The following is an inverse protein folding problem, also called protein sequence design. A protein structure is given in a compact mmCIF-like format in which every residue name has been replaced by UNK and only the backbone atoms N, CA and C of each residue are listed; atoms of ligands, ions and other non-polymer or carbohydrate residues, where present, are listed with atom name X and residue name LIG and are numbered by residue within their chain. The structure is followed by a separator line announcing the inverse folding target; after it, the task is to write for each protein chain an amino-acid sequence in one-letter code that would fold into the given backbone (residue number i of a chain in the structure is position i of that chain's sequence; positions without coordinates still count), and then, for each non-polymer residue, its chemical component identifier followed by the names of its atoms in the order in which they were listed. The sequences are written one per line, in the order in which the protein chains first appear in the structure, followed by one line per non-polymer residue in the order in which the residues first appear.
data_IF_589610024054
#
_entry.id   IF_589610024054
#
_cell.length_a   1.000
_cell.length_b   1.000
_cell.length_c   1.000
_cell.angle_alpha   90.00
_cell.angle_beta   90.00
_cell.angle_gamma   90.00
#
_symmetry.space_group_name_H-M   'P 1'
#
loop_
_entity.id
_entity.type
_entity.pdbx_description
1 polymer ?
#
# COMPACT_ATOMS: atom_id res chain seq x y z
N UNK A 1 1.84 19.65 13.51
CA UNK A 1 0.09 19.09 13.09
C UNK A 1 -0.34 20.08 12.43
N UNK A 2 -1.25 19.28 11.61
CA UNK A 2 -1.84 20.34 10.63
C UNK A 2 -2.90 21.70 10.99
N UNK A 3 -2.63 22.40 10.57
CA UNK A 3 -3.34 23.72 11.36
C UNK A 3 -4.91 24.01 10.49
N UNK A 4 -4.98 23.57 9.67
CA UNK A 4 -6.72 23.34 9.22
C UNK A 4 -7.20 22.36 10.07
N UNK A 5 -7.15 21.41 10.89
CA UNK A 5 -7.59 20.42 11.44
C UNK A 5 -7.81 21.20 12.87
N UNK A 6 -6.48 21.80 13.58
CA UNK A 6 -6.45 21.96 14.72
C UNK A 6 -8.08 23.67 15.02
N UNK A 7 -7.49 24.10 13.55
CA UNK A 7 -8.40 25.52 13.80
C UNK A 7 -10.24 25.31 13.38
N UNK A 8 -10.57 24.36 12.91
CA UNK A 8 -12.09 24.09 12.68
C UNK A 8 -12.13 23.03 13.45
N UNK A 9 -12.26 22.88 14.71
CA UNK A 9 -12.35 21.57 15.48
C UNK A 9 -13.78 22.29 16.11
N UNK A 10 -13.73 23.14 16.67
CA UNK A 10 -14.80 23.63 17.45
C UNK A 10 -16.22 23.76 16.43
N UNK A 11 -16.07 24.20 15.49
CA UNK A 11 -17.00 23.66 14.14
C UNK A 11 -17.35 22.88 13.85
N UNK A 12 -16.62 21.72 14.00
CA UNK A 12 -16.76 20.41 13.43
C UNK A 12 -17.32 19.18 14.45
N UNK A 13 -17.35 19.64 15.65
CA UNK A 13 -17.81 18.84 16.81
C UNK A 13 -19.33 19.33 16.69
N UNK A 14 -19.72 20.30 16.27
CA UNK A 14 -21.00 21.57 17.22
C UNK A 14 -21.43 21.23 15.98
N UNK A 15 -21.46 20.84 14.50
CA UNK A 15 -22.19 20.58 13.34
C UNK A 15 -22.92 19.51 13.32
N UNK A 16 -24.21 19.43 12.89
CA UNK A 16 -24.88 18.30 12.38
C UNK A 16 -23.72 17.38 11.23
N UNK A 17 -23.69 16.26 11.56
CA UNK A 17 -22.65 15.43 10.72
C UNK A 17 -21.25 15.85 10.60
N UNK A 18 -20.67 16.45 11.51
CA UNK A 18 -19.05 17.05 11.36
C UNK A 18 -17.95 16.14 11.86
N UNK A 19 -18.93 15.34 12.83
CA UNK A 19 -17.62 13.97 13.19
C UNK A 19 -17.62 13.36 11.92
N UNK A 20 -18.65 12.90 10.79
CA UNK A 20 -18.78 12.37 9.76
C UNK A 20 -17.59 13.27 8.65
N UNK A 21 -17.12 14.46 8.58
CA UNK A 21 -16.81 15.01 7.97
C UNK A 21 -15.43 15.12 8.25
N UNK A 22 -15.26 15.69 9.55
CA UNK A 22 -13.71 15.53 9.57
C UNK A 22 -12.78 14.09 9.71
N UNK A 23 -13.36 12.75 9.90
CA UNK A 23 -12.57 11.76 9.40
C UNK A 23 -13.00 11.50 7.87
N UNK A 24 -13.55 11.92 7.49
CA UNK A 24 -13.15 12.00 5.28
C UNK A 24 -12.31 13.14 5.30
N UNK A 25 -11.76 13.91 5.78
CA UNK A 25 -11.08 14.98 5.48
C UNK A 25 -9.12 14.20 6.30
N UNK A 26 -9.29 14.08 7.74
CA UNK A 26 -8.34 13.03 7.97
C UNK A 26 -7.63 12.14 7.14
N UNK A 27 -9.05 11.23 6.31
CA UNK A 27 -8.19 10.00 5.59
C UNK A 27 -7.60 10.54 4.20
N UNK A 28 -8.51 11.87 3.81
CA UNK A 28 -7.89 12.35 2.66
C UNK A 28 -6.63 13.05 2.54
N UNK A 29 -6.24 13.41 4.08
CA UNK A 29 -4.84 14.28 4.19
C UNK A 29 -3.75 12.96 4.96
N UNK A 30 -4.48 11.96 5.32
CA UNK A 30 -3.34 10.86 5.28
C UNK A 30 -3.23 9.80 3.91
N UNK A 31 -3.82 9.69 3.07
CA UNK A 31 -3.47 9.49 1.66
C UNK A 31 -2.86 10.54 1.55
N UNK A 32 -2.58 11.37 1.43
CA UNK A 32 -1.98 12.12 0.70
C UNK A 32 -0.46 12.50 1.36
N UNK A 33 -0.28 12.22 2.85
CA UNK A 33 1.13 12.13 3.49
C UNK A 33 0.91 13.30 4.32
N UNK A 34 0.40 14.36 4.33
CA UNK A 34 0.25 15.49 4.70
C UNK A 34 -0.41 15.70 6.52
N UNK A 35 -0.47 14.34 7.17
CA UNK A 35 -0.89 14.53 8.54
C UNK A 35 0.40 14.55 9.18
N UNK A 36 1.66 13.96 8.74
CA UNK A 36 2.83 14.19 9.80
C UNK A 36 3.25 14.90 8.78
N UNK A 37 4.72 15.70 10.15
CA UNK A 37 5.27 16.76 9.29
C UNK A 37 6.49 16.53 8.35
N UNK A 38 7.07 16.23 7.30
CA UNK A 38 7.95 15.78 6.63
C UNK A 38 9.29 16.31 7.08
N UNK A 39 10.11 15.81 7.37
CA UNK A 39 11.72 15.76 7.45
C UNK A 39 12.32 15.85 6.26
N UNK A 40 12.87 17.22 5.78
CA UNK A 40 14.07 17.15 4.44
C UNK A 40 14.81 16.49 4.64
N UNK A 41 15.27 15.65 5.68
CA UNK A 41 16.40 15.33 5.71
C UNK A 41 16.49 13.79 5.78
N UNK A 42 14.89 13.00 5.65
CA UNK A 42 14.17 11.75 5.15
C UNK A 42 14.97 11.39 3.64
N UNK A 43 15.19 9.89 3.41
CA UNK A 43 15.29 9.26 2.32
C UNK A 43 14.11 10.03 1.25
N UNK A 44 14.63 10.22 0.35
CA UNK A 44 12.93 9.89 -0.51
C UNK A 44 13.06 8.69 -1.05
N UNK A 45 11.61 8.85 -1.71
CA UNK A 45 11.04 7.53 -1.77
C UNK A 45 12.32 6.83 -3.48
N UNK A 46 12.34 7.98 -4.29
CA UNK A 46 13.22 7.35 -5.42
C UNK A 46 14.14 6.54 -5.24
N UNK A 47 15.06 6.77 -3.70
CA UNK A 47 16.29 5.94 -3.45
C UNK A 47 15.96 4.40 -3.17
N UNK A 48 14.77 4.64 -2.89
CA UNK A 48 14.10 3.00 -2.22
C UNK A 48 13.92 2.54 -3.66
N UNK A 49 13.50 2.53 -4.76
CA UNK A 49 13.10 2.10 -5.88
C UNK A 49 14.36 2.23 -6.60
N UNK A 50 15.16 3.36 -6.68
CA UNK A 50 16.63 3.04 -7.18
C UNK A 50 17.20 1.36 -6.60
N UNK A 51 17.22 1.05 -5.33
CA UNK A 51 17.48 0.18 -4.63
C UNK A 51 16.71 -1.37 -5.29
N UNK A 52 15.68 -0.75 -5.30
CA UNK A 52 14.59 -2.36 -5.77
C UNK A 52 14.91 -2.72 -7.22
N UNK A 53 15.18 -1.90 -8.27
CA UNK A 53 15.62 -1.94 -9.46
C UNK A 53 16.80 -2.64 -9.22
N UNK A 54 17.73 -2.21 -8.89
CA UNK A 54 19.31 -2.60 -8.81
C UNK A 54 18.83 -4.43 -8.42
N UNK A 55 18.48 -4.78 -7.16
CA UNK A 55 18.09 -6.09 -6.52
C UNK A 55 17.10 -6.78 -7.29
N UNK A 56 16.98 -5.98 -8.29
CA UNK A 56 15.44 -7.13 -9.04
C UNK A 56 16.43 -7.46 -10.38
N UNK A 57 17.74 -6.31 -10.62
CA UNK A 57 18.25 -6.91 -11.60
C UNK A 57 19.58 -7.66 -11.67
N UNK A 58 20.01 -7.91 -10.10
CA UNK A 58 20.79 -9.00 -9.74
C UNK A 58 20.47 -10.22 -9.46
N UNK A 59 19.28 -10.33 -9.10
CA UNK A 59 18.13 -11.15 -8.78
C UNK A 59 17.57 -12.27 -10.13
N UNK A 60 17.06 -11.41 -11.04
CA UNK A 60 17.68 -11.66 -12.98
C UNK A 60 18.85 -12.07 -13.31
N UNK A 61 19.33 -11.59 -13.12
CA UNK A 61 20.81 -12.28 -13.51
C UNK A 61 21.55 -13.31 -12.83
N UNK A 62 21.18 -13.74 -11.22
CA UNK A 62 21.08 -14.76 -10.56
C UNK A 62 20.38 -16.31 -11.24
N UNK A 63 19.10 -15.59 -12.01
CA UNK A 63 18.51 -16.41 -12.16
C UNK A 63 17.07 -17.23 -11.01
N UNK A 64 17.46 -16.04 -10.16
CA UNK A 64 15.96 -15.87 -8.76
C UNK A 64 14.58 -15.67 -9.18
N UNK A 65 14.50 -14.83 -9.85
CA UNK A 65 13.26 -14.49 -10.53
C UNK A 65 13.36 -14.23 -12.05
N UNK A 66 11.95 -14.07 -12.69
CA UNK A 66 11.73 -13.93 -14.22
C UNK A 66 12.05 -12.24 -14.64
N UNK A 67 12.83 -12.00 -15.95
CA UNK A 67 12.66 -10.20 -16.27
C UNK A 67 11.54 -9.99 -15.99
N UNK A 68 11.25 -8.98 -15.20
CA UNK A 68 10.24 -8.07 -14.95
C UNK A 68 9.75 -7.65 -16.36
N UNK A 69 8.32 -7.49 -16.79
CA UNK A 69 7.74 -6.64 -17.96
C UNK A 69 8.30 -5.39 -17.52
N UNK A 70 8.77 -4.71 -18.85
CA UNK A 70 8.71 -3.03 -18.50
C UNK A 70 7.25 -2.25 -18.34
N UNK A 71 6.96 -1.98 -17.20
CA UNK A 71 6.37 -1.08 -17.13
C UNK A 71 6.04 0.22 -17.50
N UNK A 72 4.93 0.80 -18.02
CA UNK A 72 4.77 2.16 -18.41
C UNK A 72 5.22 3.42 -17.75
N UNK A 73 5.76 4.19 -18.14
CA UNK A 73 6.00 5.36 -16.91
C UNK A 73 4.66 5.91 -16.46
N UNK A 74 4.27 6.80 -15.23
CA UNK A 74 3.26 7.01 -14.87
C UNK A 74 3.45 8.71 -15.69
N UNK A 75 1.75 9.18 -16.18
CA UNK A 75 2.15 10.25 -16.93
C UNK A 75 1.45 11.75 -15.72
N UNK A 76 1.44 12.77 -16.02
CA UNK A 76 0.96 13.59 -15.04
C UNK A 76 -0.36 13.41 -14.96
N UNK A 77 -0.75 13.50 -15.78
CA UNK A 77 -2.22 13.59 -15.80
C UNK A 77 -3.13 12.09 -15.12
N UNK A 78 -2.20 10.92 -14.71
CA UNK A 78 -2.43 9.99 -14.09
C UNK A 78 -2.23 10.33 -12.51
N UNK A 79 -1.67 11.61 -12.47
CA UNK A 79 -1.49 11.69 -10.73
C UNK A 79 -2.22 12.85 -9.99
N UNK A 80 -3.31 12.01 -9.43
CA UNK A 80 -4.29 12.95 -8.81
C UNK A 80 -3.94 14.06 -7.70
N UNK A 81 -3.00 14.17 -7.33
CA UNK A 81 -2.62 15.72 -6.41
C UNK A 81 -0.80 15.34 -6.63
N UNK A 82 -0.85 16.66 -5.71
CA UNK A 82 0.69 17.00 -5.35
C UNK A 82 1.17 15.83 -3.99
N UNK A 83 2.36 15.06 -4.50
CA UNK A 83 2.84 14.48 -3.28
C UNK A 83 3.96 15.32 -1.89
N UNK A 84 4.11 15.04 -1.18
CA UNK A 84 5.38 15.81 -0.55
C UNK A 84 6.62 15.15 -0.98
N UNK A 85 7.77 16.27 -0.73
CA UNK A 85 9.24 15.94 -1.32
C UNK A 85 9.43 14.84 -1.35
N UNK A 86 9.98 13.89 -0.47
CA UNK A 86 10.09 12.63 -0.25
C UNK A 86 8.85 11.29 -0.86
N UNK A 87 7.92 11.85 -1.10
CA UNK A 87 7.08 10.48 -1.64
C UNK A 87 7.63 10.47 -3.21
N UNK A 88 7.49 9.25 -3.80
CA UNK A 88 7.03 9.23 -5.43
C UNK A 88 6.05 8.57 -5.89
N UNK A 89 5.47 8.52 -6.80
CA UNK A 89 4.45 7.57 -7.61
C UNK A 89 5.36 7.07 -8.02
N UNK A 90 4.97 5.10 -7.75
CA UNK A 90 5.01 4.30 -8.46
C UNK A 90 4.23 3.35 -8.66
N UNK A 91 4.50 2.65 -10.00
CA UNK A 91 3.14 1.22 -10.23
C UNK A 91 3.72 -0.23 -9.53
N UNK A 92 3.24 -0.79 -8.98
CA UNK A 92 2.88 -1.72 -8.04
C UNK A 92 3.88 -2.38 -8.26
N UNK A 93 4.24 -2.76 -9.33
CA UNK A 93 5.43 -3.54 -10.24
C UNK A 93 6.64 -3.17 -9.80
N UNK A 94 6.82 -1.43 -9.67
CA UNK A 94 7.90 -1.25 -9.86
C UNK A 94 8.47 -1.72 -7.78
N UNK A 95 7.24 -1.78 -7.24
CA UNK A 95 7.78 -2.17 -5.81
C UNK A 95 7.43 -3.84 -5.57
N UNK A 96 6.73 -4.14 -5.51
CA UNK A 96 6.26 -6.02 -5.73
C UNK A 96 6.23 -6.43 -6.86
N UNK A 97 6.50 -7.92 -6.75
CA UNK A 97 5.80 -8.95 -8.08
C UNK A 97 4.42 -9.38 -7.49
N UNK A 98 3.55 -9.21 -8.49
CA UNK A 98 1.96 -9.01 -8.07
C UNK A 98 1.72 -9.75 -9.77
N UNK A 99 0.93 -10.53 -9.17
CA UNK A 99 -0.11 -11.36 -10.27
C UNK A 99 0.92 -12.77 -10.63
N UNK A 100 1.94 -13.00 -10.18
CA UNK A 100 2.78 -14.18 -10.37
C UNK A 100 2.39 -15.19 -9.33
N UNK A 101 1.23 -16.29 -9.65
CA UNK A 101 1.38 -17.29 -8.17
C UNK A 101 2.34 -18.55 -8.31
N UNK A 102 3.16 -18.44 -7.66
CA UNK A 102 3.76 -19.59 -7.66
C UNK A 102 2.60 -21.22 -6.82
N UNK A 103 3.13 -22.37 -8.17
CA UNK A 103 2.13 -23.59 -7.81
C UNK A 103 2.58 -23.85 -6.84
N UNK A 104 2.11 -24.07 -5.62
CA UNK A 104 2.53 -25.03 -4.36
C UNK A 104 1.50 -25.98 -4.49
N UNK A 105 1.54 -26.97 -3.49
CA UNK A 105 0.49 -27.76 -3.56
C UNK A 105 0.84 -28.22 -2.09
N UNK A 106 -0.48 -28.94 -1.23
CA UNK A 106 -0.42 -29.28 -0.30
C UNK A 106 0.89 -29.86 1.04
N UNK A 107 1.53 -30.48 -0.14
CA UNK A 107 3.02 -31.41 0.47
C UNK A 107 3.80 -30.09 0.83
N UNK A 108 4.20 -28.75 0.11
CA UNK A 108 4.99 -27.94 0.15
C UNK A 108 5.02 -27.21 1.18
N UNK A 109 3.53 -26.98 1.61
CA UNK A 109 3.33 -26.06 3.15
C UNK A 109 3.34 -26.97 4.57
N UNK A 110 3.98 -25.81 5.32
CA UNK A 110 4.40 -26.54 6.95
C UNK A 110 3.16 -26.54 7.34
N UNK A 111 3.00 -27.88 8.78
CA UNK A 111 1.53 -28.25 9.03
C UNK A 111 1.42 -26.50 10.11
N UNK A 112 2.21 -25.91 10.50
CA UNK A 112 1.01 -24.55 10.45
C UNK A 112 1.08 -23.64 9.71
N UNK A 113 0.99 -24.01 8.64
CA UNK A 113 1.14 -22.92 7.76
C UNK A 113 -0.58 -22.41 7.57
N UNK A 114 -1.29 -21.77 7.79
CA UNK A 114 -2.48 -21.42 7.85
C UNK A 114 -2.83 -21.11 6.28
N UNK A 115 -3.44 -21.87 5.76
CA UNK A 115 -4.24 -22.12 4.25
C UNK A 115 -5.55 -21.48 4.40
N UNK A 116 -5.89 -20.28 3.68
CA UNK A 116 -6.46 -19.83 3.59
C UNK A 116 -7.94 -19.98 2.08
N UNK A 117 -8.35 -20.60 2.05
CA UNK A 117 -9.73 -21.33 0.78
C UNK A 117 -10.99 -19.78 0.65
N UNK A 118 -10.90 -19.91 -0.70
CA UNK A 118 -11.95 -18.69 -1.08
C UNK A 118 -13.49 -19.03 -0.38
N UNK A 119 -13.53 -20.16 0.23
CA UNK A 119 -15.05 -20.57 0.50
C UNK A 119 -14.57 -19.95 1.92
N UNK A 120 -13.61 -19.93 2.85
CA UNK A 120 -13.64 -19.13 3.87
C UNK A 120 -13.39 -17.24 4.02
N UNK A 121 -13.70 -16.78 3.43
CA UNK A 121 -14.09 -15.41 2.90
C UNK A 121 -15.41 -15.28 2.83
N UNK A 122 -16.66 -14.84 3.72
CA UNK A 122 -17.37 -14.42 3.31
C UNK A 122 -17.68 -13.08 1.98
N UNK A 123 -18.36 -13.74 1.35
CA UNK A 123 -18.46 -13.07 -0.04
C UNK A 123 -18.72 -11.05 0.04
N UNK A 124 -19.45 -11.50 1.03
CA UNK A 124 -20.47 -9.58 1.04
C UNK A 124 -19.25 -8.51 2.27
N UNK A 125 -19.10 -9.17 3.57
CA UNK A 125 -18.56 -8.55 4.45
C UNK A 125 -16.67 -8.67 4.59
N UNK A 126 -15.93 -9.31 3.44
CA UNK A 126 -14.76 -9.94 3.96
C UNK A 126 -14.17 -10.33 4.96
N UNK A 127 -15.23 -10.67 5.83
CA UNK A 127 -14.88 -11.28 6.79
C UNK A 127 -14.26 -12.85 6.64
N UNK A 128 -13.11 -13.23 7.49
CA UNK A 128 -12.99 -14.34 7.77
C UNK A 128 -13.58 -15.21 8.63
N UNK A 129 -14.14 -16.46 7.59
CA UNK A 129 -14.35 -17.77 8.87
C UNK A 129 -13.85 -18.27 9.64
N UNK A 130 -13.94 -17.71 10.80
CA UNK A 130 -12.54 -18.93 11.49
C UNK A 130 -12.91 -20.29 11.01
N UNK A 131 -12.52 -21.03 10.98
CA UNK A 131 -12.51 -22.33 11.22
C UNK A 131 -11.30 -22.60 11.73
N UNK A 132 -10.83 -23.33 12.02
CA UNK A 132 -9.94 -24.27 12.77
C UNK A 132 -9.60 -25.35 11.50
N UNK A 133 -8.99 -24.93 10.30
CA UNK A 133 -8.33 -26.07 9.51
C UNK A 133 -6.83 -26.29 9.98
N UNK A 134 -6.15 -26.38 11.15
CA UNK A 134 -5.11 -27.16 10.82
C UNK A 134 -4.61 -28.10 10.25
N UNK A 135 -3.96 -28.30 9.66
CA UNK A 135 -3.95 -29.67 8.38
C UNK A 135 -3.27 -30.94 9.68
#
# INVERSE_FOLDING_TARGET
MNHLITNNLAIWTTAPNGIKKLRELILELAVRGLLVPQDPNDEPASELLTKIAAEKAQLVSEGKIKPPKPLAKISEGEKPFDLPENWEWARLGDVTNYGTCDKAESTDVDEQTWVLELEDVEKETSRFSVHDKKL
#
